data_IF_325369232000
#
_entry.id   IF_325369232000
#
_cell.length_a   1.000
_cell.length_b   1.000
_cell.length_c   1.000
_cell.angle_alpha   90.00
_cell.angle_beta   90.00
_cell.angle_gamma   90.00
#
_symmetry.space_group_name_H-M   'P 1'
#
loop_
_entity.id
_entity.type
_entity.pdbx_description
1 polymer ?
#
# COMPACT_ATOMS: atom_id res chain seq x y z
N UNK A 1 27.80 13.83 -2.60
CA UNK A 1 27.39 12.19 -3.42
C UNK A 1 26.16 11.88 -1.94
N UNK A 2 24.97 12.13 -2.18
CA UNK A 2 24.56 10.76 -1.41
C UNK A 2 24.77 9.39 -1.59
N UNK A 3 24.65 8.73 -0.31
CA UNK A 3 24.74 7.34 0.05
C UNK A 3 23.24 7.24 0.65
N UNK A 4 22.55 6.36 -0.27
CA UNK A 4 21.32 5.38 0.16
C UNK A 4 21.79 4.01 0.93
N UNK A 5 21.23 3.91 1.88
CA UNK A 5 20.94 2.62 2.15
C UNK A 5 19.13 2.35 1.94
N UNK A 6 19.01 0.62 1.91
CA UNK A 6 17.77 0.17 1.60
C UNK A 6 18.10 -1.38 2.29
N UNK A 7 16.90 -1.40 3.33
CA UNK A 7 16.89 -2.75 4.23
C UNK A 7 15.42 -2.76 3.88
N UNK A 8 15.42 -4.38 3.93
CA UNK A 8 14.14 -4.69 3.70
C UNK A 8 14.10 -6.53 4.73
N UNK A 9 12.78 -6.63 5.29
CA UNK A 9 12.52 -8.49 5.84
C UNK A 9 13.31 -8.94 4.90
N UNK A 10 14.30 -10.31 5.18
CA UNK A 10 14.64 -11.19 4.35
C UNK A 10 15.61 -11.13 3.36
N UNK A 11 16.00 -9.82 2.83
CA UNK A 11 16.81 -9.21 1.93
C UNK A 11 17.94 -8.70 2.50
N UNK A 12 19.53 -8.79 1.92
CA UNK A 12 20.40 -8.30 2.40
C UNK A 12 20.71 -6.54 2.12
N UNK A 13 21.18 -5.63 2.79
CA UNK A 13 20.95 -4.17 2.44
C UNK A 13 21.79 -3.76 1.55
N UNK A 14 21.36 -2.87 0.69
CA UNK A 14 21.46 -2.16 -0.69
C UNK A 14 22.11 -1.05 -0.33
N UNK A 15 23.39 -0.37 -0.96
CA UNK A 15 23.98 0.25 -0.69
C UNK A 15 24.16 1.30 -1.87
N UNK A 16 23.63 2.70 -2.14
CA UNK A 16 24.28 2.89 -3.49
C UNK A 16 24.71 4.22 -2.98
N UNK A 17 25.03 4.68 -4.03
CA UNK A 17 26.21 5.55 -4.37
C UNK A 17 25.17 6.64 -5.24
N UNK A 18 25.84 8.04 -5.53
CA UNK A 18 25.44 9.18 -6.70
C UNK A 18 25.07 8.52 -7.70
N UNK A 19 24.13 8.40 -8.58
CA UNK A 19 24.00 8.07 -10.40
C UNK A 19 24.37 6.51 -10.54
N UNK A 20 23.50 5.54 -9.09
CA UNK A 20 23.19 4.66 -9.08
C UNK A 20 21.17 4.60 -9.05
N UNK A 21 20.91 3.64 -9.36
CA UNK A 21 19.60 2.96 -9.16
C UNK A 21 19.30 1.81 -8.67
N UNK A 22 18.25 1.69 -7.92
CA UNK A 22 18.11 0.31 -7.14
C UNK A 22 16.33 0.03 -7.48
N UNK A 23 16.38 -1.31 -8.58
CA UNK A 23 14.99 -1.74 -8.95
C UNK A 23 14.28 -2.77 -7.62
N UNK A 24 13.54 -2.44 -7.41
CA UNK A 24 12.79 -3.46 -5.77
C UNK A 24 11.74 -3.60 -6.92
N UNK A 25 11.29 -5.27 -6.45
CA UNK A 25 10.54 -6.15 -6.57
C UNK A 25 10.35 -7.66 -6.18
N UNK A 26 9.32 -7.98 -7.17
CA UNK A 26 9.58 -9.62 -6.42
C UNK A 26 10.36 -10.48 -8.00
N UNK A 27 10.40 -9.75 -8.76
CA UNK A 27 11.57 -10.79 -9.91
C UNK A 27 12.38 -8.95 -10.58
N UNK A 28 13.07 -8.20 -9.65
CA UNK A 28 13.64 -6.92 -10.56
C UNK A 28 14.38 -6.81 -11.46
N UNK A 29 14.90 -8.42 -11.47
CA UNK A 29 16.49 -8.29 -12.57
C UNK A 29 15.69 -8.52 -13.88
N UNK A 30 14.77 -8.90 -14.28
CA UNK A 30 13.51 -9.29 -15.36
C UNK A 30 13.52 -7.48 -16.36
N UNK A 31 13.78 -6.60 -15.23
CA UNK A 31 13.54 -4.89 -15.30
C UNK A 31 15.30 -4.39 -15.85
N UNK A 32 16.43 -4.92 -15.83
CA UNK A 32 17.69 -4.62 -15.98
C UNK A 32 17.77 -4.54 -17.47
N UNK A 33 18.15 -3.51 -17.78
CA UNK A 33 18.66 -2.57 -19.40
C UNK A 33 19.24 -4.07 -19.86
N UNK A 34 19.48 -4.68 -20.95
CA UNK A 34 20.30 -5.21 -21.55
C UNK A 34 20.94 -4.90 -22.64
N UNK A 35 20.69 -3.67 -23.18
CA UNK A 35 20.86 -3.19 -24.75
C UNK A 35 22.60 -2.39 -24.36
N UNK A 36 22.83 -2.54 -22.80
CA UNK A 36 23.77 -1.23 -22.79
C UNK A 36 24.88 -1.87 -21.02
N UNK A 37 26.30 -2.61 -21.33
CA UNK A 37 26.99 -3.28 -20.52
C UNK A 37 27.36 -2.08 -19.48
N UNK A 38 27.33 -0.42 -19.76
CA UNK A 38 28.18 0.08 -19.24
C UNK A 38 27.01 0.92 -17.88
N UNK A 39 25.40 0.63 -18.70
CA UNK A 39 24.37 1.29 -17.91
C UNK A 39 24.21 0.21 -17.05
N UNK A 40 24.48 -1.22 -17.28
CA UNK A 40 23.62 -2.15 -16.00
C UNK A 40 24.85 -1.87 -14.56
N UNK A 41 25.96 -1.36 -15.00
CA UNK A 41 26.41 -1.46 -13.81
C UNK A 41 26.30 -0.57 -12.96
N UNK A 42 25.22 0.77 -13.44
CA UNK A 42 24.68 1.27 -12.30
C UNK A 42 23.40 1.08 -11.33
N UNK A 43 22.90 -0.20 -12.48
CA UNK A 43 21.74 -0.94 -11.56
C UNK A 43 21.92 -2.02 -10.52
N UNK A 44 21.26 -1.65 -9.57
CA UNK A 44 21.25 -2.62 -8.83
C UNK A 44 19.61 -3.53 -8.19
N UNK A 45 19.74 -4.63 -8.59
CA UNK A 45 18.26 -5.25 -8.15
C UNK A 45 18.00 -5.69 -6.96
N UNK A 46 17.09 -5.12 -6.22
CA UNK A 46 16.91 -5.86 -4.67
C UNK A 46 15.73 -7.09 -5.10
N UNK A 47 15.58 -8.13 -4.85
CA UNK A 47 14.63 -8.89 -4.98
C UNK A 47 13.72 -8.92 -3.59
N UNK A 48 12.76 -9.04 -3.57
CA UNK A 48 11.67 -9.29 -2.17
C UNK A 48 11.49 -10.72 -2.10
N UNK A 49 12.35 -11.08 -1.35
CA UNK A 49 11.80 -12.79 -1.31
C UNK A 49 10.69 -12.90 -0.51
N UNK A 50 10.11 -12.66 0.61
CA UNK A 50 8.68 -12.64 0.68
C UNK A 50 7.42 -12.35 0.42
N UNK A 51 7.80 -11.70 -1.12
CA UNK A 51 6.81 -10.47 -1.60
C UNK A 51 5.27 -11.40 -2.16
N UNK A 52 4.13 -11.01 -1.68
CA UNK A 52 2.48 -11.99 -2.01
C UNK A 52 3.03 -12.20 -3.81
N UNK A 53 2.24 -13.14 -4.69
CA UNK A 53 2.36 -13.67 -5.88
C UNK A 53 1.51 -12.27 -6.52
N UNK A 54 0.77 -11.31 -5.58
CA UNK A 54 -0.18 -10.17 -6.81
C UNK A 54 0.87 -8.72 -6.21
N UNK A 55 2.06 -8.38 -5.46
CA UNK A 55 3.31 -8.00 -5.77
C UNK A 55 3.91 -7.46 -7.29
N UNK A 56 3.43 -7.13 -7.96
CA UNK A 56 4.50 -6.17 -8.86
C UNK A 56 5.88 -6.78 -9.20
N UNK A 57 5.67 -7.85 -10.43
CA UNK A 57 7.92 -7.88 -10.70
C UNK A 57 8.76 -6.56 -10.13
N UNK A 58 8.10 -5.87 -10.77
CA UNK A 58 8.90 -4.33 -10.43
C UNK A 58 7.81 -3.22 -9.53
N UNK A 59 8.18 -2.84 -8.53
CA UNK A 59 7.02 -2.55 -7.79
C UNK A 59 7.83 -0.71 -7.31
N UNK A 60 9.09 -0.98 -7.53
CA UNK A 60 9.59 0.43 -7.41
C UNK A 60 10.82 0.79 -7.85
N UNK A 61 11.44 2.21 -8.42
CA UNK A 61 12.59 2.67 -8.87
C UNK A 61 12.93 3.86 -8.09
N UNK A 62 14.52 3.21 -7.21
CA UNK A 62 15.09 4.19 -6.53
C UNK A 62 16.01 5.38 -7.17
N UNK A 63 16.09 6.40 -7.76
CA UNK A 63 17.25 6.97 -8.78
C UNK A 63 18.03 7.78 -7.35
N UNK A 64 19.21 7.42 -7.61
CA UNK A 64 19.95 8.42 -6.64
C UNK A 64 20.71 9.39 -7.64
N UNK A 65 20.04 10.59 -6.71
CA UNK A 65 20.88 12.16 -7.83
C UNK A 65 22.18 12.41 -7.02
N UNK A 66 22.32 13.65 -7.59
CA UNK A 66 23.74 14.06 -6.57
C UNK A 66 22.72 15.21 -5.20
N UNK A 67 21.76 15.36 -5.30
CA UNK A 67 20.93 16.03 -4.48
C UNK A 67 19.86 15.70 -3.41
N UNK A 68 19.43 14.81 -4.28
CA UNK A 68 17.55 14.36 -3.91
C UNK A 68 18.07 13.01 -4.56
N UNK A 69 17.42 11.96 -3.76
CA UNK A 69 17.04 10.36 -3.91
C UNK A 69 15.25 10.66 -4.13
N UNK A 70 15.13 9.35 -5.66
CA UNK A 70 13.55 9.70 -5.89
C UNK A 70 13.08 8.10 -6.59
N UNK A 71 11.99 7.89 -5.31
CA UNK A 71 11.64 7.01 -5.79
C UNK A 71 10.66 6.85 -6.85
N UNK A 72 10.16 6.09 -7.84
CA UNK A 72 9.18 6.21 -8.59
C UNK A 72 8.15 4.66 -8.49
N UNK A 73 7.35 4.43 -8.52
CA UNK A 73 6.33 3.92 -8.24
C UNK A 73 5.11 3.03 -9.47
N UNK A 74 5.87 1.87 -9.26
CA UNK A 74 5.74 1.29 -10.33
C UNK A 74 4.45 -0.03 -10.20
N UNK A 75 4.12 -0.80 -8.87
CA UNK A 75 3.47 -1.29 -8.47
C UNK A 75 2.45 -1.03 -8.54
N UNK A 76 1.43 -1.97 -8.68
CA UNK A 76 -0.26 -2.16 -8.72
C UNK A 76 -0.84 -2.15 -7.28
N UNK A 77 0.03 -2.43 -6.27
CA UNK A 77 -0.26 -2.60 -4.86
C UNK A 77 -0.14 -1.17 -4.31
N UNK A 78 -1.23 -0.79 -3.33
CA UNK A 78 -0.98 0.54 -2.82
C UNK A 78 0.14 0.21 -2.01
N UNK A 79 0.46 1.48 -1.93
CA UNK A 79 2.27 1.79 -0.81
C UNK A 79 2.02 3.03 -0.01
N UNK A 80 2.78 2.98 1.18
CA UNK A 80 2.69 4.54 2.06
C UNK A 80 3.93 4.91 2.01
N UNK A 81 4.31 5.93 1.84
CA UNK A 81 5.85 6.72 2.26
C UNK A 81 5.90 7.33 3.11
N UNK A 82 6.60 7.15 4.14
CA UNK A 82 6.52 8.24 5.55
C UNK A 82 7.76 8.59 5.77
N UNK A 83 7.95 10.09 5.61
CA UNK A 83 9.75 10.70 5.64
C UNK A 83 9.59 11.37 7.17
N UNK A 84 10.84 11.67 7.62
CA UNK A 84 11.14 11.98 8.70
C UNK A 84 11.14 13.97 9.42
N UNK A 85 10.64 14.30 7.69
CA UNK A 85 10.35 16.05 7.70
C UNK A 85 9.81 16.36 8.72
N UNK A 86 10.22 17.33 9.58
CA UNK A 86 10.02 18.47 10.85
C UNK A 86 8.43 19.12 10.77
N UNK A 87 7.46 18.35 10.27
CA UNK A 87 5.90 18.73 10.47
C UNK A 87 5.66 18.55 11.75
N UNK A 88 5.48 19.78 12.41
CA UNK A 88 4.49 20.18 13.77
C UNK A 88 2.84 19.12 13.35
N UNK A 89 3.36 18.05 13.85
CA UNK A 89 2.22 17.07 13.75
C UNK A 89 2.46 15.80 13.33
N UNK A 90 3.51 15.22 13.15
CA UNK A 90 4.32 13.78 12.96
C UNK A 90 4.26 13.64 11.15
N UNK A 91 5.08 12.40 11.14
CA UNK A 91 5.17 11.90 9.73
C UNK A 91 4.52 11.93 8.55
N UNK A 92 4.74 12.70 7.56
CA UNK A 92 3.54 12.66 6.32
C UNK A 92 3.36 11.48 5.53
N UNK A 93 2.76 10.31 6.08
CA UNK A 93 2.13 10.08 5.27
C UNK A 93 1.60 9.56 3.55
N UNK A 94 2.59 9.91 2.53
CA UNK A 94 1.97 9.71 1.16
C UNK A 94 1.26 8.25 0.57
N UNK A 95 0.61 8.15 0.28
CA UNK A 95 -0.32 6.80 -0.66
C UNK A 95 0.17 7.37 -1.91
N UNK A 96 1.22 5.95 -2.37
CA UNK A 96 1.71 5.88 -3.40
C UNK A 96 0.59 4.97 -4.66
N UNK A 97 0.17 6.11 -5.56
CA UNK A 97 -0.08 5.04 -6.58
C UNK A 97 0.70 5.03 -7.84
N UNK A 98 0.25 3.59 -8.87
CA UNK A 98 1.08 3.49 -9.91
C UNK A 98 1.50 4.88 -11.33
N UNK A 99 2.64 5.04 -10.88
CA UNK A 99 3.06 6.15 -12.00
C UNK A 99 3.83 7.28 -10.89
N UNK A 100 3.53 7.31 -9.82
CA UNK A 100 3.66 8.39 -9.32
C UNK A 100 5.50 8.67 -8.64
N UNK A 101 5.90 9.65 -8.33
CA UNK A 101 6.96 9.71 -7.97
C UNK A 101 6.76 10.90 -6.70
N UNK A 102 7.89 10.16 -5.86
CA UNK A 102 8.28 11.07 -4.17
C UNK A 102 9.71 11.26 -4.45
N UNK A 103 10.11 12.44 -3.73
CA UNK A 103 11.44 12.90 -3.29
C UNK A 103 11.74 12.02 -1.83
N UNK A 104 12.75 11.24 -1.80
CA UNK A 104 12.84 11.00 -0.17
C UNK A 104 14.02 11.79 0.68
N UNK A 105 13.03 11.99 1.60
CA UNK A 105 14.02 12.82 2.91
C UNK A 105 15.31 12.67 3.29
N UNK A 106 16.24 13.41 3.85
CA UNK A 106 17.23 13.21 4.80
C UNK A 106 16.81 12.26 5.66
N UNK A 107 17.99 11.29 5.85
CA UNK A 107 17.35 10.67 7.17
C UNK A 107 16.43 9.17 6.59
N UNK A 108 15.51 8.83 7.96
CA UNK A 108 15.19 7.61 7.65
C UNK A 108 13.06 8.08 6.74
N UNK A 109 13.43 6.95 5.89
CA UNK A 109 12.15 7.26 4.80
C UNK A 109 11.65 5.42 5.43
N UNK A 110 10.11 5.40 5.37
CA UNK A 110 9.53 4.18 5.56
C UNK A 110 8.51 3.70 4.40
N UNK A 111 9.38 2.93 3.49
CA UNK A 111 8.41 2.70 2.15
C UNK A 111 7.21 1.16 2.94
N UNK A 112 5.71 1.81 2.76
CA UNK A 112 5.07 0.08 3.35
C UNK A 112 4.57 -0.01 2.28
N UNK A 113 4.52 -1.27 1.41
CA UNK A 113 3.77 -2.02 0.46
C UNK A 113 2.69 -2.83 1.33
N UNK A 114 1.52 -2.23 1.10
CA UNK A 114 0.40 -2.41 1.47
C UNK A 114 -0.08 -4.05 1.10
N UNK A 115 -0.06 -5.13 1.99
CA UNK A 115 -0.44 -6.58 2.22
C UNK A 115 0.75 -6.98 0.89
N UNK A 116 1.75 -6.86 1.54
CA UNK A 116 2.96 -6.96 0.12
C UNK A 116 3.44 -8.61 0.63
N UNK A 117 3.28 -8.73 1.90
CA UNK A 117 3.86 -10.17 2.23
C UNK A 117 3.27 -11.36 1.79
N UNK A 118 3.78 -12.69 2.15
CA UNK A 118 2.79 -13.85 0.96
C UNK A 118 1.89 -14.40 1.92
N UNK A 119 1.89 -14.19 3.65
CA UNK A 119 1.10 -14.00 3.96
C UNK A 119 -0.53 -12.84 3.72
N UNK A 120 -0.19 -11.82 3.28
CA UNK A 120 -0.64 -10.38 3.13
C UNK A 120 -0.54 -9.51 4.33
N UNK A 121 0.10 -9.67 5.10
CA UNK A 121 0.92 -9.08 5.78
C UNK A 121 1.81 -7.65 4.71
N UNK A 122 1.75 -6.24 5.80
CA UNK A 122 2.76 -5.34 5.07
C UNK A 122 4.10 -5.67 4.93
N UNK A 123 4.69 -5.42 3.92
CA UNK A 123 6.29 -5.25 3.54
C UNK A 123 6.56 -3.96 3.87
N UNK A 124 7.70 -3.97 4.84
CA UNK A 124 7.87 -2.42 5.21
C UNK A 124 9.57 -2.87 4.72
N UNK A 125 9.86 -1.41 3.75
CA UNK A 125 11.15 -1.39 3.58
C UNK A 125 11.92 0.06 4.05
N UNK A 126 12.96 0.04 4.86
CA UNK A 126 13.52 0.89 5.42
C UNK A 126 14.51 2.22 4.32
N UNK A 127 14.35 2.93 4.32
CA UNK A 127 15.39 3.64 3.46
C UNK A 127 15.86 5.05 3.99
N UNK A 128 17.50 4.79 4.31
CA UNK A 128 18.13 5.85 5.09
C UNK A 128 19.05 6.45 3.73
N UNK A 129 18.59 7.66 3.60
CA UNK A 129 19.78 8.80 2.76
C UNK A 129 20.38 10.05 3.47
N UNK A 130 21.47 9.75 3.05
CA UNK A 130 23.07 10.42 3.78
C UNK A 130 23.35 11.33 3.43
N UNK A 131 24.33 12.36 3.66
CA UNK A 131 25.48 12.91 2.77
C UNK A 131 26.31 12.50 3.16
N UNK A 132 27.63 12.10 2.04
CA UNK A 132 29.12 11.85 1.90
C UNK A 132 29.43 12.85 0.65
N UNK A 133 31.01 13.41 0.54
CA UNK A 133 31.56 14.05 -0.21
C UNK A 133 31.97 13.53 -1.83
N UNK A 134 32.19 14.23 -2.79
CA UNK A 134 32.46 14.54 -3.98
C UNK A 134 31.93 13.38 -5.02
N UNK A 135 32.00 13.43 -6.47
CA UNK A 135 30.89 13.13 -7.47
C UNK A 135 31.01 12.63 -8.63
N UNK A 136 30.13 11.74 -9.45
CA UNK A 136 30.01 10.81 -10.46
C UNK A 136 28.84 11.40 -11.29
N UNK A 137 28.81 11.16 -12.75
CA UNK A 137 27.85 11.57 -13.56
C UNK A 137 26.11 11.07 -13.56
N UNK A 138 25.04 11.48 -13.76
CA UNK A 138 24.17 11.26 -13.99
C UNK A 138 23.72 9.80 -14.87
N UNK A 139 22.68 8.52 -13.78
CA UNK A 139 22.36 7.81 -15.06
C UNK A 139 20.89 8.09 -16.11
N UNK A 140 20.90 7.00 -16.69
CA UNK A 140 19.85 6.67 -18.11
C UNK A 140 18.54 6.76 -17.56
N UNK A 141 17.48 6.56 -17.90
CA UNK A 141 16.02 6.48 -17.04
C UNK A 141 15.72 5.34 -17.89
N UNK A 142 15.17 4.04 -17.36
CA UNK A 142 14.60 2.70 -17.44
C UNK A 142 13.24 3.36 -17.93
N UNK A 143 12.90 2.90 -19.43
CA UNK A 143 11.49 2.68 -19.62
C UNK A 143 10.28 1.60 -19.51
N UNK A 144 9.30 2.45 -18.85
CA UNK A 144 8.12 1.45 -18.06
C UNK A 144 8.40 0.25 -18.76
N UNK A 145 8.52 -0.99 -18.09
CA UNK A 145 8.22 -2.27 -18.47
C UNK A 145 6.70 -2.73 -18.56
N UNK A 146 6.39 -2.97 -19.91
CA UNK A 146 5.14 -3.34 -19.69
C UNK A 146 4.39 -4.55 -19.57
N UNK A 147 5.81 -5.83 -19.12
CA UNK A 147 5.84 -6.62 -18.94
C UNK A 147 6.32 -6.90 -17.30
N UNK A 148 6.02 -5.71 -16.61
CA UNK A 148 5.84 -5.47 -14.88
C UNK A 148 5.56 -5.68 -14.42
N UNK A 149 3.75 -6.23 -15.40
CA UNK A 149 2.53 -6.80 -14.30
C UNK A 149 2.55 -7.49 -13.30
N UNK A 150 1.56 -7.60 -12.29
CA UNK A 150 1.10 -8.41 -10.50
C UNK A 150 1.05 -9.75 -11.78
N UNK A 151 1.34 -10.82 -10.99
CA UNK A 151 1.70 -12.73 -11.63
C UNK A 151 0.37 -13.15 -10.99
N UNK A 152 -0.21 -12.71 -10.04
CA UNK A 152 -1.73 -12.96 -9.32
C UNK A 152 -2.55 -11.95 -8.96
N UNK A 153 -3.87 -11.99 -8.76
CA UNK A 153 -4.93 -11.35 -8.27
C UNK A 153 -4.65 -11.23 -6.49
N UNK A 154 -4.82 -9.51 -5.96
CA UNK A 154 -4.78 -9.69 -4.94
C UNK A 154 -6.21 -9.96 -3.99
N UNK A 155 -5.92 -10.47 -3.11
CA UNK A 155 -7.42 -11.00 -2.19
C UNK A 155 -8.03 -9.92 -2.13
N UNK A 156 -9.25 -10.12 -2.67
CA UNK A 156 -10.53 -9.08 -2.09
C UNK A 156 -12.00 -9.30 -1.82
N UNK A 157 -12.88 -8.54 -1.77
CA UNK A 157 -13.87 -8.72 -1.77
C UNK A 157 -14.70 -9.10 -3.15
N UNK A 158 -15.88 -10.14 -3.16
CA UNK A 158 -16.78 -10.21 -4.04
C UNK A 158 -17.22 -9.03 -4.65
N UNK A 159 -17.59 -8.52 -5.35
CA UNK A 159 -18.33 -7.46 -5.76
C UNK A 159 -19.91 -7.58 -5.38
N UNK A 160 -20.68 -7.17 -5.10
CA UNK A 160 -22.31 -7.12 -4.45
C UNK A 160 -22.92 -8.29 -3.40
N UNK A 161 -21.65 -8.94 -3.04
CA UNK A 161 -21.79 -9.84 -1.86
C UNK A 161 -21.66 -9.14 -0.62
N UNK A 162 -22.36 -9.43 0.42
CA UNK A 162 -22.70 -9.12 2.04
C UNK A 162 -21.32 -8.13 2.52
N UNK A 163 -20.27 -8.97 2.40
CA UNK A 163 -18.87 -8.28 2.90
C UNK A 163 -18.36 -7.02 2.65
N UNK A 164 -19.08 -7.65 0.65
CA UNK A 164 -18.37 -5.89 0.06
C UNK A 164 -19.18 -4.40 0.41
N UNK A 165 -20.34 -4.66 0.46
CA UNK A 165 -21.48 -3.97 0.85
C UNK A 165 -21.21 -3.27 2.07
N UNK A 166 -21.35 -4.18 3.13
CA UNK A 166 -20.55 -3.83 4.75
C UNK A 166 -19.12 -3.17 4.55
N UNK A 167 -18.48 -3.56 3.98
CA UNK A 167 -16.96 -2.92 3.51
C UNK A 167 -17.17 -1.33 3.19
N UNK A 168 -17.75 -1.62 2.06
CA UNK A 168 -18.65 -0.32 1.42
C UNK A 168 -19.50 1.10 2.34
N UNK A 169 -20.09 0.16 3.34
CA UNK A 169 -20.78 1.02 4.66
C UNK A 169 -19.54 1.99 5.72
N UNK A 170 -18.55 0.46 5.94
CA UNK A 170 -17.48 1.12 7.40
C UNK A 170 -16.43 2.37 6.29
N UNK A 171 -16.16 1.88 5.24
CA UNK A 171 -14.49 2.30 4.35
C UNK A 171 -15.59 4.03 4.17
N UNK A 172 -16.81 4.06 4.19
CA UNK A 172 -18.00 5.45 3.29
C UNK A 172 -16.82 6.64 3.87
N UNK A 173 -16.76 6.71 5.07
CA UNK A 173 -15.83 8.44 5.84
C UNK A 173 -14.58 8.23 4.52
N UNK A 174 -13.96 7.26 4.66
CA UNK A 174 -12.48 7.68 4.15
C UNK A 174 -12.78 7.93 2.30
N UNK A 175 -13.42 7.26 1.80
CA UNK A 175 -14.41 6.88 1.00
C UNK A 175 -14.81 8.22 0.06
N UNK A 176 -15.21 9.26 0.98
CA UNK A 176 -15.85 10.80 0.79
C UNK A 176 -15.05 11.73 1.32
N UNK A 177 -13.73 11.75 2.08
CA UNK A 177 -12.72 12.54 2.42
C UNK A 177 -13.21 12.96 3.99
N UNK A 178 -13.88 12.61 4.15
CA UNK A 178 -14.65 12.69 5.59
C UNK A 178 -14.21 12.30 6.53
N UNK A 179 -12.49 12.29 6.63
CA UNK A 179 -11.66 11.48 7.34
C UNK A 179 -11.49 12.44 9.06
N UNK A 180 -12.43 13.29 9.35
CA UNK A 180 -12.44 13.74 10.50
C UNK A 180 -13.81 13.40 11.15
N UNK A 181 -14.42 12.26 10.79
CA UNK A 181 -15.60 11.82 11.34
C UNK A 181 -15.04 10.59 12.85
N UNK A 182 -15.91 11.31 13.42
CA UNK A 182 -15.40 10.73 14.91
C UNK A 182 -15.24 9.63 15.37
N UNK A 183 -16.45 8.55 14.89
CA UNK A 183 -17.15 7.54 15.03
C UNK A 183 -17.00 6.60 13.91
N UNK A 184 -16.75 5.36 13.83
CA UNK A 184 -17.27 4.28 12.79
C UNK A 184 -18.59 4.12 13.07
N UNK A 185 -19.32 3.69 11.60
CA UNK A 185 -20.74 3.39 11.57
C UNK A 185 -20.74 2.67 12.55
N UNK A 186 -22.41 2.58 13.31
CA UNK A 186 -23.03 1.25 14.15
C UNK A 186 -24.18 0.30 13.14
N UNK A 187 -23.83 -0.76 13.77
CA UNK A 187 -24.77 -1.47 13.04
C UNK A 187 -26.23 -1.22 12.70
N UNK A 188 -26.95 -0.40 12.92
CA UNK A 188 -27.97 0.35 12.50
C UNK A 188 -27.65 0.93 10.72
N UNK A 189 -26.69 1.81 11.36
CA UNK A 189 -26.13 2.84 10.56
C UNK A 189 -25.94 2.01 8.59
N UNK A 190 -24.97 1.02 9.48
CA UNK A 190 -24.43 -0.43 8.39
C UNK A 190 -25.69 -1.11 7.52
N UNK A 191 -26.42 -1.66 8.13
CA UNK A 191 -27.87 -2.02 7.95
C UNK A 191 -28.80 -1.12 6.80
N UNK A 192 -29.14 0.05 7.42
CA UNK A 192 -30.29 1.38 6.29
C UNK A 192 -28.95 1.47 5.08
N UNK A 193 -27.89 1.82 5.44
CA UNK A 193 -26.87 1.95 3.91
C UNK A 193 -27.09 0.55 3.09
N UNK A 194 -26.70 -0.05 2.92
CA UNK A 194 -26.79 -1.45 2.91
C UNK A 194 -28.21 -1.95 2.40
N UNK A 195 -29.10 -1.83 2.93
CA UNK A 195 -30.66 -1.77 2.51
C UNK A 195 -31.24 -0.79 1.51
N UNK A 196 -30.72 0.53 1.37
CA UNK A 196 -30.37 1.85 0.50
C UNK A 196 -30.00 1.69 -0.95
N UNK A 197 -29.02 1.04 -0.45
CA UNK A 197 -27.99 0.32 -1.78
C UNK A 197 -28.38 -0.58 -2.44
N UNK A 198 -28.63 -1.96 -2.13
CA UNK A 198 -29.15 -3.25 -2.49
C UNK A 198 -30.66 -3.63 -2.47
N UNK A 199 -31.31 -2.86 -1.63
CA UNK A 199 -32.98 -2.67 -1.39
C UNK A 199 -32.81 -5.11 -0.65
N UNK A 200 -31.72 -5.25 -0.21
CA UNK A 200 -31.65 -6.20 0.52
C UNK A 200 -30.54 -6.53 1.63
N UNK A 201 -30.62 -6.61 2.76
CA UNK A 201 -29.20 -6.58 3.61
C UNK A 201 -29.12 -7.73 4.18
N UNK A 202 -29.50 -9.04 3.76
CA UNK A 202 -29.02 -10.31 4.59
C UNK A 202 -29.08 -10.52 6.69
N UNK A 203 -30.02 -9.86 6.33
CA UNK A 203 -30.41 -10.20 7.71
C UNK A 203 -29.24 -9.15 8.80
N UNK A 204 -28.69 -8.49 8.07
CA UNK A 204 -28.14 -6.88 9.21
C UNK A 204 -28.72 -6.57 10.07
N UNK A 205 -30.37 -6.46 10.14
CA UNK A 205 -30.38 -6.28 11.46
C UNK A 205 -30.07 -6.58 12.70
N UNK A 206 -29.55 -7.48 12.69
CA UNK A 206 -29.24 -8.23 13.50
C UNK A 206 -27.51 -8.32 13.62
N UNK A 207 -27.45 -7.50 14.98
CA UNK A 207 -26.00 -7.25 14.80
C UNK A 207 -24.79 -8.47 14.90
N UNK A 208 -24.88 -9.90 15.01
CA UNK A 208 -24.12 -10.44 14.96
C UNK A 208 -23.54 -10.74 13.47
N UNK A 209 -24.61 -10.91 12.46
CA UNK A 209 -24.09 -10.79 11.16
C UNK A 209 -23.40 -9.93 10.79
N UNK A 210 -23.68 -8.38 11.04
CA UNK A 210 -22.63 -7.12 10.83
C UNK A 210 -21.18 -7.75 11.20
N UNK A 211 -21.49 -8.46 12.45
CA UNK A 211 -19.61 -8.55 13.51
C UNK A 211 -19.05 -9.64 12.40
N UNK A 212 -19.55 -10.66 11.73
CA UNK A 212 -19.23 -11.67 11.23
C UNK A 212 -18.81 -11.08 9.79
N UNK A 213 -19.68 -10.32 9.27
CA UNK A 213 -18.78 -9.94 7.80
C UNK A 213 -17.56 -8.65 8.46
N UNK A 214 -17.92 -7.77 9.49
CA UNK A 214 -16.67 -7.08 9.52
C UNK A 214 -15.22 -7.99 10.31
N UNK A 215 -15.22 -9.57 10.50
CA UNK A 215 -14.43 -10.40 10.66
C UNK A 215 -13.81 -10.97 9.55
N UNK A 216 -14.58 -10.85 8.84
CA UNK A 216 -14.16 -11.48 7.50
C UNK A 216 -13.58 -10.31 6.48
N UNK A 217 -13.88 -9.14 6.72
CA UNK A 217 -13.57 -8.13 5.93
C UNK A 217 -11.97 -7.68 6.87
N UNK A 218 -11.75 -7.89 7.86
CA UNK A 218 -10.71 -7.76 8.76
C UNK A 218 -9.34 -8.69 8.67
N UNK A 219 -9.85 -9.88 8.43
CA UNK A 219 -8.86 -11.11 7.44
C UNK A 219 -8.36 -10.68 6.73
N UNK A 220 -9.13 -10.06 5.16
CA UNK A 220 -8.40 -9.87 4.17
C UNK A 220 -7.71 -8.74 4.13
N UNK A 221 -8.12 -7.79 5.27
CA UNK A 221 -7.80 -6.19 4.90
C UNK A 221 -6.43 -5.98 5.49
N UNK A 222 -6.05 -6.94 6.24
CA UNK A 222 -4.99 -7.19 7.61
C UNK A 222 -4.15 -8.28 7.64
N UNK A 223 -4.62 -9.66 6.80
CA UNK A 223 -3.86 -10.83 7.07
C UNK A 223 -3.97 -11.69 8.40
N UNK A 224 -3.58 -12.58 8.05
CA UNK A 224 -3.36 -13.78 9.55
C UNK A 224 -2.83 -12.98 10.94
N UNK A 225 -1.70 -12.45 10.31
CA UNK A 225 -0.87 -11.75 11.80
C UNK A 225 -0.96 -10.40 12.27
N UNK A 226 -1.73 -9.55 11.59
CA UNK A 226 -1.85 -8.27 11.85
C UNK A 226 -3.81 -7.96 12.07
N UNK A 227 -4.97 -8.96 11.89
CA UNK A 227 -5.95 -9.03 12.37
C UNK A 227 -6.26 -8.38 13.42
N UNK A 228 -6.85 -7.59 13.93
CA UNK A 228 -7.14 -7.01 15.46
C UNK A 228 -8.33 -8.17 16.31
N UNK A 229 -8.76 -8.73 15.50
CA UNK A 229 -9.72 -9.86 16.12
C UNK A 229 -8.67 -11.15 16.58
N UNK A 230 -7.55 -11.24 16.29
CA UNK A 230 -6.79 -12.69 16.07
C UNK A 230 -5.28 -12.04 17.24
N UNK A 231 -4.74 -11.00 17.16
CA UNK A 231 -3.46 -10.07 17.82
C UNK A 231 -4.34 -10.34 19.38
N UNK A 232 -2.99 -10.56 20.92
CA UNK A 232 -3.42 -10.94 21.98
C UNK A 232 -4.15 -9.39 22.37
N UNK A 233 -4.80 -9.90 23.57
CA UNK A 233 -5.34 -8.81 24.34
C UNK A 233 -4.81 -7.35 24.63
N UNK A 234 -3.45 -7.24 24.70
CA UNK A 234 -2.71 -6.05 24.84
C UNK A 234 -1.84 -5.65 23.52
N UNK A 235 -2.56 -5.79 22.50
CA UNK A 235 -2.21 -5.33 21.57
C UNK A 235 -3.21 -4.56 20.35
N UNK A 236 -4.53 -4.84 21.34
CA UNK A 236 -5.96 -4.52 20.55
C UNK A 236 -5.96 -3.33 20.29
N UNK A 237 -6.39 -2.69 18.61
CA UNK A 237 -6.24 -1.38 18.41
C UNK A 237 -8.23 -1.19 19.09
N UNK A 238 -7.65 0.54 19.71
CA UNK A 238 -8.80 1.07 20.03
C UNK A 238 -9.59 1.37 18.97
N UNK A 239 -11.03 1.20 19.03
CA UNK A 239 -12.14 1.24 18.00
C UNK A 239 -11.56 -0.06 16.78
N UNK A 240 -11.34 -0.73 16.86
CA UNK A 240 -11.23 -2.01 15.75
C UNK A 240 -12.08 -1.48 14.37
N UNK A 241 -13.31 -1.07 14.72
CA UNK A 241 -14.28 -0.61 13.33
C UNK A 241 -13.97 0.08 12.48
N UNK A 242 -13.33 1.34 12.96
CA UNK A 242 -12.36 2.78 12.50
C UNK A 242 -11.24 2.16 11.71
N UNK A 243 -10.55 0.92 12.41
CA UNK A 243 -9.52 0.77 12.12
C UNK A 243 -9.85 -0.16 10.74
N UNK A 244 -10.54 -1.06 10.63
CA UNK A 244 -11.09 -2.21 9.69
C UNK A 244 -11.44 -1.10 8.16
N UNK A 245 -12.57 0.39 8.62
CA UNK A 245 -13.51 0.94 7.53
C UNK A 245 -11.95 1.42 7.16
N UNK A 246 -10.74 2.35 7.56
CA UNK A 246 -9.59 2.81 7.12
C UNK A 246 -9.06 2.08 6.70
N UNK A 247 -8.58 0.83 6.88
CA UNK A 247 -7.74 -0.25 6.40
C UNK A 247 -8.40 -0.68 4.96
N UNK A 248 -9.43 -0.70 4.86
CA UNK A 248 -10.13 -1.57 3.86
C UNK A 248 -10.17 -0.41 2.93
N UNK A 249 -10.59 1.21 2.97
CA UNK A 249 -10.18 2.31 2.08
C UNK A 249 -8.25 2.11 1.64
N UNK A 250 -7.77 1.94 2.53
CA UNK A 250 -6.15 2.26 2.18
C UNK A 250 -6.08 1.13 1.37
N UNK A 251 -6.48 -0.42 1.73
CA UNK A 251 -5.70 -1.38 1.01
C UNK A 251 -6.91 -1.85 -0.35
N UNK A 252 -7.99 -0.29 -0.77
CA UNK A 252 -8.65 -0.63 -1.71
C UNK A 252 -9.53 -2.06 -2.19
N UNK A 253 -10.21 -2.98 -0.80
CA UNK A 253 -11.06 -3.67 -1.01
C UNK A 253 -12.09 -2.94 -1.76
N UNK A 254 -12.14 -1.96 -1.41
CA UNK A 254 -13.83 -0.66 -1.93
C UNK A 254 -13.50 0.51 -2.40
N UNK A 255 -13.68 0.94 -3.39
CA UNK A 255 -12.79 1.99 -3.49
C UNK A 255 -14.25 3.65 -4.07
N UNK A 256 -13.89 4.68 -4.16
CA UNK A 256 -14.62 5.55 -4.30
C UNK A 256 -15.55 5.37 -5.45
N UNK A 257 -15.06 4.57 -6.36
CA UNK A 257 -15.85 4.85 -7.77
C UNK A 257 -16.98 3.52 -7.31
N UNK A 258 -16.77 2.77 -6.45
CA UNK A 258 -17.82 1.61 -6.27
C UNK A 258 -18.81 1.92 -5.15
N UNK A 259 -18.37 3.08 -4.45
CA UNK A 259 -19.49 4.00 -3.45
C UNK A 259 -20.09 4.77 -4.63
N UNK A 260 -19.76 5.96 -5.43
CA UNK A 260 -20.25 6.06 -6.27
C UNK A 260 -21.71 5.25 -7.19
N UNK A 261 -20.92 4.43 -7.78
CA UNK A 261 -21.64 3.20 -8.30
C UNK A 261 -23.04 3.12 -7.57
N UNK A 262 -22.96 2.63 -6.57
CA UNK A 262 -23.94 1.97 -5.46
C UNK A 262 -24.66 3.13 -5.30
N UNK A 263 -24.63 4.38 -5.30
CA UNK A 263 -25.51 5.59 -4.88
C UNK A 263 -26.01 5.99 -6.13
N UNK A 264 -25.27 5.96 -7.28
CA UNK A 264 -26.41 5.99 -8.46
C UNK A 264 -27.26 4.81 -8.46
N UNK A 265 -26.75 3.34 -8.66
CA UNK A 265 -27.84 2.59 -8.84
C UNK A 265 -28.86 2.52 -7.40
N UNK A 266 -28.74 3.09 -5.95
CA UNK A 266 -30.07 3.76 -5.63
C UNK A 266 -30.94 4.95 -5.75
N UNK A 267 -30.61 5.34 -7.09
CA UNK A 267 -31.06 6.49 -7.09
C UNK A 267 -32.20 6.32 -8.91
N UNK A 268 -31.74 5.77 -9.14
CA UNK A 268 -32.46 5.56 -10.30
C UNK A 268 -31.84 5.95 -11.53
#
# INVERSE_FOLDING_TARGET
>A
MLRVIVRGPGTPAVVLGSGETLLIGRAPLSALPTDDPDAQLRYTAMQLVHAAQHVSRLVGELVVGEEMARLRWHGSAEAQLSGLFDAPGGARRVTLTEGMSALLDEGENQLLVLRGQESHGDLLLVIDVSEPAAPPPAPPRVAADPDAAPTGKAPGLVRGEREWYVALALAEPWLTGADDYPRPPSNREIYERVLGWHGYAWNLERSQRVDDAIRAIAAIAFGPNDDPFRVPAGQRVQNVRFAIGRRAAEVRLVTAADLAAVNRDARG
#
